data_IF_192898464590
#
_entry.id   IF_192898464590
#
_cell.length_a   1.000
_cell.length_b   1.000
_cell.length_c   1.000
_cell.angle_alpha   90.00
_cell.angle_beta   90.00
_cell.angle_gamma   90.00
#
_symmetry.space_group_name_H-M   'P 1'
#
loop_
_entity.id
_entity.type
_entity.pdbx_description
1 polymer ?
#
# COMPACT_ATOMS: atom_id res chain seq x y z
N UNK A 1 2.95 -20.15 8.14
CA UNK A 1 2.15 -20.19 6.58
C UNK A 1 3.53 -19.87 5.47
N UNK A 2 4.03 -18.86 5.14
CA UNK A 2 4.83 -18.92 4.33
C UNK A 2 6.20 -18.75 4.53
N UNK A 3 6.62 -18.59 5.83
CA UNK A 3 8.37 -19.18 6.27
C UNK A 3 8.40 -20.33 5.88
N UNK A 4 7.27 -21.45 6.14
CA UNK A 4 7.39 -22.83 5.93
C UNK A 4 7.70 -23.24 4.41
N UNK A 5 7.56 -22.92 3.59
CA UNK A 5 7.39 -23.11 2.46
C UNK A 5 8.69 -23.18 1.98
N UNK A 6 9.51 -22.15 2.19
CA UNK A 6 11.15 -22.17 1.70
C UNK A 6 11.78 -23.13 2.29
N UNK A 7 11.43 -23.52 3.63
CA UNK A 7 12.16 -24.06 4.56
C UNK A 7 11.50 -25.70 3.98
N UNK A 8 11.10 -26.32 3.93
CA UNK A 8 9.89 -27.46 2.82
C UNK A 8 10.55 -27.77 1.48
N UNK A 9 11.10 -26.52 1.02
CA UNK A 9 11.48 -26.80 -0.51
C UNK A 9 13.15 -26.53 -0.38
N UNK A 10 13.72 -26.63 0.72
CA UNK A 10 15.27 -26.66 1.16
C UNK A 10 15.84 -25.28 0.50
N UNK A 11 15.31 -24.11 0.41
CA UNK A 11 15.61 -22.66 0.19
C UNK A 11 16.14 -22.26 0.96
N UNK A 12 17.09 -22.03 1.04
CA UNK A 12 18.15 -21.61 2.12
C UNK A 12 17.83 -19.66 1.48
N UNK A 13 17.88 -18.66 1.71
CA UNK A 13 17.79 -17.45 2.04
C UNK A 13 17.60 -16.82 3.38
N UNK A 14 18.87 -15.62 2.91
CA UNK A 14 18.53 -14.53 3.89
C UNK A 14 17.20 -13.26 4.03
N UNK A 15 16.88 -13.93 2.82
CA UNK A 15 15.75 -12.49 2.51
C UNK A 15 14.54 -13.35 2.71
N UNK A 16 13.50 -12.61 3.23
CA UNK A 16 12.18 -13.18 3.06
C UNK A 16 11.61 -13.15 1.88
N UNK A 17 11.73 -12.45 0.74
CA UNK A 17 11.13 -12.90 -0.50
C UNK A 17 12.20 -12.72 -1.45
N UNK A 18 12.91 -13.97 -1.53
CA UNK A 18 13.85 -14.28 -1.99
C UNK A 18 13.95 -14.13 -3.74
N UNK A 19 14.93 -14.05 -4.58
CA UNK A 19 15.07 -14.33 -5.84
C UNK A 19 15.01 -16.14 -6.66
N UNK A 20 13.99 -16.56 -7.46
CA UNK A 20 13.65 -17.76 -7.61
C UNK A 20 15.14 -18.65 -8.42
N UNK A 21 15.83 -17.27 -8.97
CA UNK A 21 16.92 -16.98 -9.71
C UNK A 21 18.12 -17.37 -9.33
N UNK A 22 18.47 -16.62 -8.65
CA UNK A 22 19.29 -16.31 -7.35
C UNK A 22 18.74 -16.35 -5.78
N UNK A 23 19.11 -17.28 -5.28
CA UNK A 23 18.27 -17.67 -3.66
C UNK A 23 19.25 -16.26 -2.60
N UNK A 24 20.36 -16.19 -2.96
CA UNK A 24 21.39 -15.10 -2.17
C UNK A 24 20.92 -13.58 -2.61
N UNK A 25 19.50 -13.13 -3.61
CA UNK A 25 19.12 -11.84 -3.94
C UNK A 25 17.70 -12.20 -3.46
N UNK A 26 17.52 -10.67 -2.62
CA UNK A 26 16.08 -10.23 -2.79
C UNK A 26 15.18 -10.30 -3.94
N UNK A 27 13.41 -10.40 -4.24
CA UNK A 27 12.83 -10.38 -5.04
C UNK A 27 12.93 -8.54 -5.32
N UNK A 28 13.61 -8.44 -6.88
CA UNK A 28 13.42 -6.82 -7.32
C UNK A 28 12.64 -6.39 -7.45
N UNK A 29 12.26 -4.66 -7.13
CA UNK A 29 11.55 -4.06 -7.37
C UNK A 29 10.35 -4.33 -8.86
N UNK A 30 11.39 -4.47 -10.11
CA UNK A 30 10.91 -4.33 -11.68
C UNK A 30 9.93 -6.43 -11.49
N UNK A 31 11.01 -7.04 -10.76
CA UNK A 31 9.90 -8.43 -10.48
C UNK A 31 8.27 -8.31 -9.48
N UNK A 32 8.79 -7.61 -8.81
CA UNK A 32 7.42 -7.22 -7.82
C UNK A 32 6.36 -6.61 -8.93
N UNK A 33 6.47 -5.97 -9.37
CA UNK A 33 5.77 -5.00 -10.33
C UNK A 33 5.23 -5.95 -11.45
N UNK A 34 6.03 -6.32 -12.12
CA UNK A 34 5.16 -7.68 -13.32
C UNK A 34 4.30 -8.77 -12.00
N UNK A 35 4.39 -9.18 -11.11
CA UNK A 35 3.91 -10.11 -10.01
C UNK A 35 2.37 -9.15 -9.98
N UNK A 36 2.36 -7.57 -9.63
CA UNK A 36 1.22 -7.01 -9.15
C UNK A 36 0.37 -6.71 -10.47
N UNK A 37 1.56 -6.50 -11.81
CA UNK A 37 0.70 -6.28 -13.13
C UNK A 37 -0.70 -7.48 -13.77
N UNK A 38 0.24 -8.53 -13.40
CA UNK A 38 -0.61 -10.13 -13.40
C UNK A 38 -1.41 -10.42 -12.61
N UNK A 39 -1.17 -10.00 -11.20
CA UNK A 39 -2.36 -10.09 -10.32
C UNK A 39 -3.82 -9.31 -10.49
N UNK A 40 -3.28 -7.70 -10.76
CA UNK A 40 -4.33 -7.10 -11.56
C UNK A 40 -5.01 -7.55 -12.92
N UNK A 41 -4.44 -8.21 -13.76
CA UNK A 41 -5.05 -8.54 -15.08
C UNK A 41 -5.99 -9.93 -14.83
N UNK A 42 -5.43 -10.73 -13.23
CA UNK A 42 -6.18 -12.22 -12.94
C UNK A 42 -7.24 -11.57 -12.36
N UNK A 43 -7.35 -10.71 -11.38
CA UNK A 43 -8.48 -9.74 -10.82
C UNK A 43 -9.42 -9.24 -11.24
N UNK A 44 -9.39 -8.63 -12.85
CA UNK A 44 -9.66 -7.31 -13.67
C UNK A 44 -9.81 -5.92 -13.14
N UNK A 45 -8.44 -6.19 -12.26
CA UNK A 45 -8.21 -4.38 -11.46
C UNK A 45 -6.97 -3.47 -12.56
N UNK A 46 -7.92 -2.86 -12.97
CA UNK A 46 -6.55 -2.05 -14.25
C UNK A 46 -5.60 -1.13 -13.07
N UNK A 47 -4.27 -0.72 -13.52
CA UNK A 47 -3.29 0.14 -12.73
C UNK A 47 -2.98 -0.58 -11.84
N UNK A 48 -2.63 -1.93 -10.98
CA UNK A 48 -2.37 -2.32 -9.88
C UNK A 48 -0.89 -2.72 -9.47
N UNK A 49 -0.27 -1.17 -9.31
CA UNK A 49 1.05 -0.85 -9.25
C UNK A 49 1.60 -1.31 -7.46
N UNK A 50 2.87 -0.83 -7.17
CA UNK A 50 3.35 -1.05 -6.24
C UNK A 50 3.06 -0.16 -4.54
N UNK A 51 2.19 0.87 -5.38
CA UNK A 51 1.68 2.22 -4.28
C UNK A 51 0.42 2.06 -4.43
N UNK A 52 -0.13 0.81 -4.91
CA UNK A 52 -1.65 1.10 -4.98
C UNK A 52 -2.47 0.43 -3.59
N UNK A 53 -1.58 -0.45 -3.30
CA UNK A 53 -2.19 -1.24 -2.30
C UNK A 53 -2.00 -0.25 -0.74
N UNK A 54 -0.85 0.58 -0.40
CA UNK A 54 -0.54 1.45 0.12
C UNK A 54 -1.36 2.40 0.88
N UNK A 55 -1.61 2.89 -1.14
CA UNK A 55 -2.91 4.15 -0.70
C UNK A 55 -4.20 3.63 -0.41
N UNK A 56 -4.44 2.73 -0.81
CA UNK A 56 -5.79 2.01 -0.43
C UNK A 56 -5.81 1.72 1.00
N UNK A 57 -4.86 0.85 1.43
CA UNK A 57 -4.69 1.05 2.80
C UNK A 57 -4.88 2.37 3.85
N UNK A 58 -3.75 3.07 3.71
CA UNK A 58 -3.86 4.40 3.69
C UNK A 58 -5.49 5.28 4.17
N UNK A 59 -6.00 5.08 2.79
CA UNK A 59 -7.67 5.92 2.91
C UNK A 59 -8.58 5.06 3.89
N UNK A 60 -8.45 3.53 3.99
CA UNK A 60 -9.08 2.49 4.75
C UNK A 60 -9.08 3.08 6.27
N UNK A 61 -7.73 3.16 6.15
CA UNK A 61 -7.29 3.85 8.05
C UNK A 61 -8.20 5.75 7.56
N UNK A 62 -7.86 5.94 6.90
CA UNK A 62 -7.99 7.91 6.60
C UNK A 62 -10.06 7.89 7.48
N UNK A 63 -10.47 6.75 6.67
CA UNK A 63 -11.88 6.65 7.00
C UNK A 63 -12.72 6.19 7.69
N UNK A 64 -11.88 5.08 8.25
CA UNK A 64 -11.95 4.10 9.85
C UNK A 64 -11.74 4.86 10.85
N UNK A 65 -11.21 6.06 10.53
CA UNK A 65 -10.61 6.75 12.23
C UNK A 65 -10.86 7.91 12.29
N UNK A 66 -12.59 8.10 11.34
CA UNK A 66 -13.16 9.28 11.39
C UNK A 66 -11.95 10.19 11.11
N UNK A 67 -11.54 10.19 9.48
CA UNK A 67 -10.42 11.16 8.87
C UNK A 67 -9.38 12.15 9.89
N UNK A 68 -8.88 10.73 10.87
CA UNK A 68 -7.80 10.88 11.71
C UNK A 68 -6.81 11.01 10.84
N UNK A 69 -5.98 12.29 10.10
CA UNK A 69 -4.32 12.43 9.39
C UNK A 69 -3.26 11.85 10.30
N UNK A 70 -3.32 12.51 11.16
CA UNK A 70 -2.32 11.83 12.13
C UNK A 70 -1.84 10.89 12.41
N UNK A 71 -2.81 9.48 12.58
CA UNK A 71 -3.30 7.82 12.40
C UNK A 71 -2.35 7.91 11.03
N UNK A 72 -2.59 8.28 9.95
CA UNK A 72 -2.45 7.81 8.83
C UNK A 72 -0.54 8.27 8.67
N UNK A 73 -0.18 9.12 9.04
CA UNK A 73 0.68 10.01 9.16
C UNK A 73 1.74 9.07 9.53
N UNK A 74 1.25 8.40 10.72
CA UNK A 74 1.99 7.54 11.22
C UNK A 74 2.44 6.25 10.70
N UNK A 75 1.01 6.10 9.89
CA UNK A 75 1.16 4.37 9.32
C UNK A 75 1.84 4.63 8.39
N UNK A 76 1.40 5.60 7.52
CA UNK A 76 2.79 6.03 6.06
C UNK A 76 3.93 6.39 6.59
N UNK A 77 4.31 6.70 7.79
CA UNK A 77 5.55 7.66 8.18
C UNK A 77 6.32 8.81 7.13
N UNK A 78 5.18 9.38 7.28
CA UNK A 78 5.11 10.97 6.71
C UNK A 78 5.84 11.80 7.47
N UNK A 79 6.66 12.85 7.04
CA UNK A 79 6.92 13.93 8.06
C UNK A 79 6.37 14.89 8.00
N UNK A 80 4.83 15.00 7.33
CA UNK A 80 4.23 16.40 7.11
C UNK A 80 2.96 15.78 6.50
N UNK A 81 2.19 16.83 7.25
CA UNK A 81 0.33 16.34 7.15
C UNK A 81 -0.16 16.71 5.36
N UNK A 82 1.05 17.72 4.89
CA UNK A 82 0.59 18.19 3.06
C UNK A 82 1.05 16.92 2.67
N UNK A 83 2.39 16.22 2.97
CA UNK A 83 2.75 15.16 1.81
C UNK A 83 2.03 14.04 2.00
N UNK A 84 0.91 13.60 3.20
CA UNK A 84 0.01 12.68 3.33
C UNK A 84 -1.34 12.66 2.91
N UNK A 85 -2.38 14.24 2.91
CA UNK A 85 -3.41 14.54 1.82
C UNK A 85 -2.37 14.26 0.31
N UNK A 86 -1.92 14.78 0.17
CA UNK A 86 -0.93 14.32 -1.47
C UNK A 86 -1.61 13.11 -1.70
N UNK A 87 -0.72 12.46 -0.94
CA UNK A 87 -0.77 10.89 -0.98
C UNK A 87 -1.78 9.86 -1.04
N UNK A 88 -3.31 10.77 -0.40
CA UNK A 88 -4.60 10.33 -0.61
C UNK A 88 -5.49 10.75 -1.41
N UNK A 89 -4.78 11.83 -2.29
CA UNK A 89 -5.21 12.18 -3.04
C UNK A 89 -6.39 13.07 -2.61
N UNK A 90 -6.78 13.59 -1.59
CA UNK A 90 -7.78 14.71 -0.89
C UNK A 90 -7.15 15.69 -1.46
N UNK A 91 -7.82 15.97 -2.90
CA UNK A 91 -8.12 17.61 -3.27
C UNK A 91 -9.24 18.37 -2.73
N UNK A 92 -9.27 19.66 -2.74
CA UNK A 92 -10.29 20.73 -2.25
C UNK A 92 -11.52 20.10 -2.26
N UNK A 93 -12.08 18.93 -3.53
CA UNK A 93 -13.53 18.80 -3.77
C UNK A 93 -14.04 17.61 -2.57
N UNK A 94 -12.38 17.23 -2.10
CA UNK A 94 -13.23 15.84 -1.23
C UNK A 94 -12.97 16.97 0.20
N UNK A 95 -12.39 18.08 0.45
CA UNK A 95 -12.74 18.90 1.63
C UNK A 95 -14.25 19.15 1.57
N UNK A 96 -14.73 19.96 0.73
CA UNK A 96 -15.66 20.10 0.52
C UNK A 96 -17.16 19.67 0.81
N UNK A 97 -17.05 18.28 0.18
CA UNK A 97 -17.83 17.88 0.91
C UNK A 97 -17.79 16.98 1.85
N UNK A 98 -16.95 16.69 2.65
CA UNK A 98 -16.93 17.14 4.08
C UNK A 98 -17.31 18.40 4.93
N UNK A 99 -17.03 19.16 4.47
CA UNK A 99 -17.77 20.61 5.09
C UNK A 99 -19.22 20.85 5.09
N UNK A 100 -19.86 20.05 3.52
CA UNK A 100 -21.38 20.27 3.59
C UNK A 100 -22.19 19.22 4.56
N UNK A 101 -21.51 18.37 5.29
CA UNK A 101 -21.80 17.34 6.30
C UNK A 101 -21.10 17.71 7.60
N UNK A 102 -21.31 19.31 7.99
CA UNK A 102 -20.34 19.67 8.79
C UNK A 102 -21.90 20.97 9.38
N UNK A 103 -22.87 20.26 10.10
CA UNK A 103 -23.86 21.15 10.89
C UNK A 103 -23.14 22.64 11.64
N UNK A 104 -23.24 23.60 11.17
CA UNK A 104 -22.81 24.96 12.39
C UNK A 104 -23.79 25.34 13.35
N UNK A 105 -25.12 24.69 13.10
CA UNK A 105 -25.80 25.19 14.37
C UNK A 105 -26.59 26.27 13.62
#
# INVERSE_FOLDING_TARGET
>A
MYRQWPLDHKLASEWLLPSIQHLDWYLTEKQFYKIMSKVGDLLGINYLGTHTMRKTEAYRVYTQSNYNIGRVMRLLNHSSESMTLTYLSLDQASQETMLDQIDFG
#
